data_IF_707992231776
#
_entry.id   IF_707992231776
#
_cell.length_a   1.000
_cell.length_b   1.000
_cell.length_c   1.000
_cell.angle_alpha   90.00
_cell.angle_beta   90.00
_cell.angle_gamma   90.00
#
_symmetry.space_group_name_H-M   'P 1'
#
loop_
_entity.id
_entity.type
_entity.pdbx_description
1 polymer ?
#
# COMPACT_ATOMS: atom_id res chain seq x y z
N UNK A 1 -12.56 77.54 8.20
CA UNK A 1 -11.35 77.02 8.85
C UNK A 1 -11.46 76.16 9.92
N UNK A 2 -12.75 76.74 10.66
CA UNK A 2 -12.72 76.15 12.39
C UNK A 2 -13.23 74.43 11.60
N UNK A 3 -13.88 74.23 11.06
CA UNK A 3 -14.66 72.80 10.78
C UNK A 3 -13.74 71.76 10.09
N UNK A 4 -12.58 72.31 9.40
CA UNK A 4 -11.56 71.07 9.15
C UNK A 4 -10.77 70.78 10.27
N UNK A 5 -10.78 71.45 10.80
CA UNK A 5 -9.43 71.14 12.19
C UNK A 5 -10.17 70.05 13.14
N UNK A 6 -11.66 70.21 13.27
CA UNK A 6 -12.74 69.28 14.10
C UNK A 6 -12.75 68.10 13.27
N UNK A 7 -12.89 67.98 11.66
CA UNK A 7 -13.07 66.60 10.95
C UNK A 7 -11.37 65.94 10.86
N UNK A 8 -10.60 66.84 10.86
CA UNK A 8 -8.65 66.37 10.91
C UNK A 8 -9.11 65.60 12.42
N UNK A 9 -8.99 66.24 13.63
CA UNK A 9 -9.06 65.63 14.88
C UNK A 9 -10.05 64.47 15.00
N UNK A 10 -11.27 64.40 14.40
CA UNK A 10 -11.87 62.96 14.64
C UNK A 10 -11.31 62.06 13.38
N UNK A 11 -11.26 62.35 12.25
CA UNK A 11 -10.11 61.20 11.74
C UNK A 11 -8.53 60.96 12.42
N UNK A 12 -7.84 61.37 13.17
CA UNK A 12 -7.20 60.89 13.89
C UNK A 12 -6.76 60.13 14.93
N UNK A 13 -8.40 60.60 16.04
CA UNK A 13 -8.86 60.34 17.12
C UNK A 13 -9.42 58.45 16.23
N UNK A 14 -9.74 58.72 14.85
CA UNK A 14 -10.56 57.18 14.18
C UNK A 14 -9.78 55.71 13.99
N UNK A 15 -8.50 56.79 13.54
CA UNK A 15 -7.47 55.90 13.44
C UNK A 15 -6.68 55.36 14.96
N UNK A 16 -6.60 55.96 15.86
CA UNK A 16 -5.93 55.41 17.08
C UNK A 16 -7.04 54.53 17.62
N UNK A 17 -8.42 54.52 17.81
CA UNK A 17 -9.08 53.32 17.72
C UNK A 17 -9.40 52.08 17.14
N UNK A 18 -8.95 51.84 16.36
CA UNK A 18 -8.48 50.78 15.58
C UNK A 18 -7.94 49.51 16.23
N UNK A 19 -9.05 49.19 17.30
CA UNK A 19 -8.61 48.07 18.34
C UNK A 19 -8.99 46.80 17.17
N UNK A 20 -7.48 46.69 16.33
CA UNK A 20 -7.08 45.10 16.02
C UNK A 20 -7.17 44.23 16.92
N UNK A 21 -7.68 43.46 16.68
CA UNK A 21 -7.51 41.77 17.82
C UNK A 21 -6.36 41.52 18.53
N UNK A 22 -6.13 41.62 19.28
CA UNK A 22 -4.73 41.28 20.08
C UNK A 22 -4.64 39.66 19.77
N UNK A 23 -2.48 39.40 19.28
CA UNK A 23 -2.61 38.05 19.22
C UNK A 23 -2.76 37.13 20.06
N UNK A 24 -3.50 37.53 21.81
CA UNK A 24 -3.72 36.16 22.72
C UNK A 24 -5.08 36.02 21.90
N UNK A 25 -5.87 36.65 21.23
CA UNK A 25 -7.54 36.72 20.75
C UNK A 25 -7.17 36.38 19.53
N UNK A 26 -6.69 36.41 18.74
CA UNK A 26 -6.32 35.91 17.27
C UNK A 26 -5.56 33.89 17.30
N UNK A 27 -4.81 33.89 18.47
CA UNK A 27 -4.64 32.69 18.89
C UNK A 27 -5.92 31.84 19.61
N UNK A 28 -6.19 32.41 20.69
CA UNK A 28 -7.47 31.63 20.88
C UNK A 28 -8.69 31.56 19.81
N UNK A 29 -8.85 31.90 18.80
CA UNK A 29 -9.72 32.10 17.63
C UNK A 29 -9.37 30.96 16.99
N UNK A 30 -7.40 30.42 16.50
CA UNK A 30 -7.25 29.48 15.44
C UNK A 30 -7.25 28.57 16.41
N UNK A 31 -6.93 28.30 17.49
CA UNK A 31 -6.90 27.26 18.61
C UNK A 31 -8.79 26.75 18.66
N UNK A 32 -9.67 27.65 18.68
CA UNK A 32 -11.15 27.40 18.65
C UNK A 32 -11.76 27.06 17.56
N UNK A 33 -11.12 27.55 15.99
CA UNK A 33 -11.15 26.84 14.90
C UNK A 33 -10.22 25.24 15.23
N UNK A 34 -9.45 24.66 14.99
CA UNK A 34 -8.44 23.34 15.23
C UNK A 34 -9.51 22.52 15.85
N UNK A 35 -10.75 22.96 17.55
CA UNK A 35 -11.26 22.11 17.89
C UNK A 35 -12.33 22.20 16.97
N UNK A 36 -13.18 22.44 16.42
CA UNK A 36 -14.25 23.09 15.69
C UNK A 36 -14.06 21.93 14.40
N UNK A 37 -13.14 22.06 13.70
CA UNK A 37 -12.42 21.11 12.47
C UNK A 37 -12.14 20.22 12.87
N UNK A 38 -11.54 19.41 14.36
CA UNK A 38 -11.06 18.05 14.86
C UNK A 38 -12.57 17.84 15.11
N UNK A 39 -13.70 18.06 15.52
CA UNK A 39 -15.45 17.60 16.07
C UNK A 39 -16.25 17.30 14.63
N UNK A 40 -15.67 17.76 13.60
CA UNK A 40 -16.14 17.75 12.02
C UNK A 40 -15.53 16.57 11.43
N UNK A 41 -14.10 15.62 12.50
CA UNK A 41 -13.71 14.42 11.95
C UNK A 41 -12.26 14.68 11.06
N UNK A 42 -11.93 16.32 11.00
CA UNK A 42 -10.90 16.60 10.06
C UNK A 42 -9.21 16.61 11.00
N UNK A 43 -8.92 15.61 11.47
CA UNK A 43 -8.00 15.67 12.07
C UNK A 43 -6.32 16.21 11.76
N UNK A 44 -6.33 16.52 9.94
CA UNK A 44 -5.17 16.70 9.86
C UNK A 44 -5.62 18.12 9.53
N UNK A 45 -6.25 18.58 9.33
CA UNK A 45 -6.27 20.30 9.32
C UNK A 45 -6.56 20.45 10.58
N UNK A 46 -6.95 19.96 11.54
CA UNK A 46 -6.77 20.25 13.35
C UNK A 46 -5.63 20.26 13.66
N UNK A 47 -5.11 19.38 13.40
CA UNK A 47 -3.32 19.53 13.81
C UNK A 47 -2.28 21.00 13.17
N UNK A 48 -3.28 21.20 11.69
CA UNK A 48 -2.07 21.82 10.43
C UNK A 48 -2.97 23.38 11.21
N UNK A 49 -4.09 23.40 12.51
CA UNK A 49 -4.18 24.38 12.69
C UNK A 49 -3.66 24.81 14.21
N UNK A 50 -2.98 23.78 14.90
CA UNK A 50 -3.20 23.93 16.56
C UNK A 50 -0.93 23.73 16.10
N UNK A 51 -0.79 23.49 15.30
CA UNK A 51 0.71 23.66 14.99
C UNK A 51 1.30 25.06 14.62
N UNK A 52 0.55 25.46 14.17
CA UNK A 52 0.71 27.10 13.78
C UNK A 52 0.64 27.91 14.87
N UNK A 53 -0.35 27.67 16.05
CA UNK A 53 -0.53 29.14 17.06
C UNK A 53 1.17 29.25 17.53
N UNK A 54 1.75 28.27 17.75
CA UNK A 54 3.38 28.53 18.30
C UNK A 54 3.85 29.67 17.18
N UNK A 55 4.08 29.38 15.95
CA UNK A 55 5.00 29.89 14.81
C UNK A 55 3.73 31.09 14.48
N UNK A 56 2.93 31.68 14.48
CA UNK A 56 1.93 32.94 14.45
C UNK A 56 1.88 33.63 15.59
N UNK A 57 1.74 33.23 16.71
CA UNK A 57 1.26 33.88 17.85
C UNK A 57 2.49 33.76 19.17
N UNK A 58 3.71 33.42 19.41
CA UNK A 58 4.67 33.56 19.81
C UNK A 58 4.33 34.03 21.47
N UNK A 59 4.01 35.13 21.57
CA UNK A 59 3.87 35.73 22.59
C UNK A 59 2.00 35.12 23.28
N UNK A 60 1.52 34.23 22.81
CA UNK A 60 0.35 33.69 23.50
C UNK A 60 0.04 32.46 23.95
N UNK A 61 1.51 32.44 24.84
CA UNK A 61 1.52 31.38 25.67
C UNK A 61 0.73 30.42 26.30
N UNK A 62 -0.30 30.78 27.06
CA UNK A 62 -1.18 30.49 26.92
C UNK A 62 -2.10 29.52 25.96
N UNK A 63 -2.23 30.03 24.68
CA UNK A 63 -2.72 29.14 23.87
C UNK A 63 -1.88 28.08 23.12
N UNK A 64 -0.82 28.57 23.06
CA UNK A 64 0.62 27.98 22.92
C UNK A 64 0.37 26.44 23.78
N UNK A 65 0.48 26.76 24.98
CA UNK A 65 0.04 25.44 25.79
C UNK A 65 -1.49 24.68 25.89
N UNK A 66 -2.15 25.10 25.68
CA UNK A 66 -3.31 24.77 25.00
C UNK A 66 -3.35 23.62 23.58
N UNK A 67 -2.31 24.68 22.64
CA UNK A 67 -2.68 23.85 21.20
C UNK A 67 -1.84 22.80 21.21
N UNK A 68 -0.83 22.95 21.74
CA UNK A 68 0.44 21.34 22.78
C UNK A 68 -0.50 20.37 23.12
N UNK A 69 -1.13 20.63 24.26
CA UNK A 69 -1.99 19.71 24.80
C UNK A 69 -2.89 19.22 23.90
N UNK A 70 -4.01 19.85 23.04
CA UNK A 70 -4.93 19.30 22.39
C UNK A 70 -4.05 18.51 21.26
N UNK A 71 -3.06 18.80 20.52
CA UNK A 71 -2.03 18.18 19.66
C UNK A 71 -2.04 16.62 20.03
N UNK A 72 -1.30 16.62 21.48
CA UNK A 72 -1.09 15.73 22.08
C UNK A 72 -1.81 14.81 22.17
N UNK A 73 -3.10 15.29 22.18
CA UNK A 73 -4.76 14.39 22.99
C UNK A 73 -4.92 14.16 21.28
N UNK A 74 -4.99 14.43 20.61
CA UNK A 74 -5.40 13.94 18.81
C UNK A 74 -4.47 13.03 18.71
N UNK A 75 -2.68 12.96 18.29
CA UNK A 75 -1.92 12.22 18.34
C UNK A 75 -2.16 10.78 19.23
N UNK A 76 -2.03 10.88 20.07
CA UNK A 76 -2.77 9.74 21.18
C UNK A 76 -3.68 9.33 20.53
N UNK A 77 -4.75 9.84 20.32
CA UNK A 77 -5.95 8.88 19.70
C UNK A 77 -5.75 8.78 18.20
N UNK A 78 -5.04 8.96 17.42
CA UNK A 78 -4.71 8.24 16.38
C UNK A 78 -3.99 7.25 16.28
N UNK A 79 -2.55 7.12 17.50
CA UNK A 79 -1.86 6.21 17.87
C UNK A 79 -2.67 5.22 18.40
N UNK A 80 -3.50 5.32 19.45
CA UNK A 80 -4.31 3.94 19.63
C UNK A 80 -4.91 3.63 18.34
N UNK A 81 -5.70 4.28 17.64
CA UNK A 81 -6.25 3.30 16.44
C UNK A 81 -5.63 2.92 15.69
N UNK A 82 -4.37 3.30 15.56
CA UNK A 82 -3.60 2.89 14.62
C UNK A 82 -2.83 0.93 15.09
N UNK A 83 -3.04 1.25 16.44
CA UNK A 83 -2.56 -0.05 17.48
C UNK A 83 -3.66 -0.88 17.02
N UNK A 84 -4.87 -0.29 17.52
CA UNK A 84 -5.88 -1.64 17.03
C UNK A 84 -6.35 -1.90 15.94
N UNK A 85 -5.49 -0.96 14.29
CA UNK A 85 -5.92 -1.73 13.64
C UNK A 85 -4.40 -2.44 13.11
N UNK A 86 -3.52 -2.50 13.85
CA UNK A 86 -2.00 -3.13 13.65
C UNK A 86 -2.97 -4.77 14.47
N UNK A 87 -3.14 -4.65 15.74
CA UNK A 87 -3.44 -6.18 15.85
C UNK A 87 -4.76 -6.94 15.48
N UNK A 88 -5.03 -6.20 15.11
CA UNK A 88 -6.68 -6.73 13.88
C UNK A 88 -5.83 -7.18 12.79
N UNK A 89 -4.97 -6.55 12.06
CA UNK A 89 -4.10 -7.18 10.76
C UNK A 89 -2.84 -8.60 10.96
N UNK A 90 -2.38 -8.04 12.22
CA UNK A 90 -1.56 -8.90 12.99
C UNK A 90 -2.47 -10.37 12.71
N UNK A 91 -3.62 -10.28 13.38
CA UNK A 91 -4.84 -11.87 13.88
C UNK A 91 -4.78 -11.87 12.27
N UNK A 92 -5.49 -11.46 11.79
CA UNK A 92 -5.41 -11.68 10.41
C UNK A 92 -4.31 -12.67 9.61
N UNK A 93 -3.19 -11.43 9.58
CA UNK A 93 -1.99 -12.66 9.38
C UNK A 93 -1.75 -14.00 9.76
N UNK A 94 -1.66 -13.74 11.32
CA UNK A 94 -1.86 -15.21 11.85
C UNK A 94 -2.83 -16.23 10.83
N UNK A 95 -3.82 -15.71 10.38
CA UNK A 95 -5.11 -16.72 10.29
C UNK A 95 -4.87 -17.77 8.35
N UNK A 96 -4.40 -16.47 7.78
CA UNK A 96 -3.52 -16.76 6.61
C UNK A 96 -2.67 -17.19 6.36
N UNK A 97 -1.33 -17.14 7.35
CA UNK A 97 -0.20 -17.86 7.82
C UNK A 97 -0.61 -19.46 7.48
N UNK A 98 -1.52 -19.92 8.09
CA UNK A 98 -2.20 -21.19 8.20
C UNK A 98 -2.24 -22.00 6.81
N UNK A 99 -2.82 -21.14 6.22
CA UNK A 99 -2.67 -21.74 4.75
C UNK A 99 -1.50 -21.99 3.60
N UNK A 100 -0.09 -21.66 4.36
CA UNK A 100 1.24 -21.20 4.02
C UNK A 100 2.30 -22.18 4.56
N UNK A 101 3.35 -22.97 3.78
CA UNK A 101 4.53 -23.00 4.88
C UNK A 101 5.18 -22.60 4.51
N UNK A 102 6.27 -21.88 5.33
CA UNK A 102 7.08 -20.80 5.45
C UNK A 102 8.52 -22.04 5.22
N UNK A 103 9.58 -21.20 4.10
CA UNK A 103 10.61 -21.85 3.88
C UNK A 103 11.78 -20.82 3.63
N UNK A 104 13.31 -21.15 4.20
CA UNK A 104 14.16 -20.29 4.11
C UNK A 104 15.33 -21.46 3.35
N UNK A 105 15.44 -21.14 2.15
CA UNK A 105 17.43 -21.78 1.60
C UNK A 105 18.63 -21.40 2.74
N UNK A 106 19.47 -21.41 2.27
CA UNK A 106 20.55 -21.21 2.90
C UNK A 106 20.95 -19.89 1.73
N UNK A 107 20.47 -19.54 0.57
CA UNK A 107 20.64 -18.63 -0.59
C UNK A 107 19.40 -17.85 -0.80
N UNK A 108 18.49 -18.07 0.52
CA UNK A 108 17.06 -16.75 0.18
C UNK A 108 17.62 -15.91 1.41
N UNK A 109 17.47 -14.97 0.57
CA UNK A 109 17.75 -13.51 1.59
C UNK A 109 16.50 -13.19 2.34
N UNK A 110 15.17 -13.75 1.56
CA UNK A 110 13.67 -13.96 3.03
C UNK A 110 13.59 -14.85 3.04
N UNK A 111 12.53 -15.20 3.95
CA UNK A 111 11.46 -16.47 3.93
C UNK A 111 10.29 -16.34 3.31
N UNK A 112 10.35 -17.32 2.25
CA UNK A 112 9.12 -17.48 1.54
C UNK A 112 7.96 -18.60 2.08
N UNK A 113 6.49 -17.60 1.38
CA UNK A 113 5.24 -18.54 1.88
C UNK A 113 5.10 -19.17 0.45
N UNK A 114 5.26 -20.98 0.66
CA UNK A 114 4.72 -21.89 -0.28
C UNK A 114 3.38 -22.28 0.24
N UNK A 115 2.34 -21.85 -0.69
CA UNK A 115 0.80 -22.11 -0.03
C UNK A 115 0.74 -24.07 -0.62
N UNK A 116 -0.08 -24.34 0.58
CA UNK A 116 -0.33 -25.72 0.59
C UNK A 116 -0.62 -26.45 -0.30
N UNK A 117 -1.64 -25.90 -1.08
CA UNK A 117 -2.50 -26.56 -2.32
C UNK A 117 -1.19 -26.55 -3.41
N UNK A 118 -0.07 -25.93 -2.92
CA UNK A 118 1.13 -25.85 -4.76
C UNK A 118 1.86 -26.73 -4.37
N UNK A 119 1.53 -27.94 -3.95
CA UNK A 119 3.22 -29.37 -4.26
C UNK A 119 3.41 -29.19 -5.48
N UNK A 120 4.70 -29.14 -5.44
CA UNK A 120 5.24 -28.80 -7.14
C UNK A 120 5.98 -30.41 -7.48
N UNK A 121 5.92 -30.98 -6.62
CA UNK A 121 6.62 -32.15 -6.62
C UNK A 121 6.23 -33.03 -8.02
N UNK A 122 4.88 -32.75 -8.60
CA UNK A 122 5.00 -33.33 -9.65
C UNK A 122 4.52 -32.38 -10.89
N UNK A 123 5.09 -31.63 -10.93
CA UNK A 123 4.73 -30.26 -12.40
C UNK A 123 5.80 -30.38 -13.31
N UNK A 124 7.04 -31.32 -13.26
CA UNK A 124 8.05 -31.09 -13.91
C UNK A 124 8.09 -31.20 -15.36
N UNK A 125 7.25 -32.07 -15.82
CA UNK A 125 6.94 -32.17 -17.15
C UNK A 125 5.58 -31.39 -17.81
N UNK A 126 5.41 -30.52 -16.60
CA UNK A 126 3.90 -29.57 -17.25
C UNK A 126 4.31 -28.29 -17.42
N UNK A 127 3.34 -27.66 -18.02
CA UNK A 127 3.03 -25.82 -17.79
C UNK A 127 2.68 -25.61 -16.69
N UNK A 128 3.02 -24.43 -16.00
CA UNK A 128 2.02 -23.84 -15.05
C UNK A 128 2.27 -22.50 -14.47
N UNK A 129 1.75 -22.03 -13.50
CA UNK A 129 1.96 -20.53 -13.44
C UNK A 129 2.44 -21.14 -11.70
N UNK A 130 3.54 -20.29 -11.85
CA UNK A 130 3.60 -20.55 -9.77
C UNK A 130 4.21 -19.19 -9.41
N UNK A 131 3.47 -19.04 -7.98
CA UNK A 131 3.10 -18.05 -7.12
C UNK A 131 4.41 -17.99 -6.72
N UNK A 132 4.94 -16.57 -6.19
CA UNK A 132 6.21 -16.48 -5.16
C UNK A 132 5.50 -14.97 -4.65
N UNK A 133 5.76 -15.61 -3.26
CA UNK A 133 5.71 -14.63 -2.31
C UNK A 133 6.62 -14.70 -0.76
N UNK A 134 7.08 -13.95 -0.73
CA UNK A 134 8.21 -13.25 0.71
C UNK A 134 7.69 -12.91 2.01
N UNK A 135 8.40 -12.63 3.14
CA UNK A 135 8.40 -11.93 4.12
C UNK A 135 7.85 -10.40 4.49
N UNK A 136 8.11 -9.61 3.25
CA UNK A 136 8.07 -8.43 3.17
C UNK A 136 6.69 -8.47 2.61
N UNK A 137 5.77 -8.87 1.83
CA UNK A 137 4.65 -9.17 1.21
C UNK A 137 5.32 -9.38 -0.61
N UNK A 138 6.41 -9.26 -0.80
CA UNK A 138 6.67 -9.26 -2.10
C UNK A 138 5.63 -10.72 -2.92
N UNK A 139 5.09 -9.99 -3.90
CA UNK A 139 4.40 -10.96 -4.41
C UNK A 139 4.72 -11.03 -6.27
N UNK A 140 4.82 -12.00 -6.68
CA UNK A 140 4.60 -12.14 -8.06
C UNK A 140 4.87 -13.85 -8.53
N UNK A 141 4.16 -13.61 -9.78
CA UNK A 141 3.93 -15.08 -10.30
C UNK A 141 4.91 -14.79 -11.68
N UNK A 142 5.58 -16.68 -11.75
CA UNK A 142 6.27 -16.69 -13.13
C UNK A 142 5.72 -18.03 -13.68
N UNK A 143 5.47 -17.65 -14.91
CA UNK A 143 5.15 -18.83 -15.85
C UNK A 143 5.93 -19.80 -16.51
N UNK A 144 6.15 -21.09 -16.37
CA UNK A 144 6.70 -22.21 -16.02
C UNK A 144 6.21 -22.90 -17.46
N UNK A 145 6.90 -22.88 -19.15
CA UNK A 145 6.65 -23.67 -20.34
C UNK A 145 7.55 -24.83 -20.15
N UNK A 146 6.67 -25.67 -20.06
CA UNK A 146 7.33 -27.46 -20.67
C UNK A 146 6.90 -27.73 -21.59
N UNK A 147 7.39 -28.15 -23.09
CA UNK A 147 7.26 -28.74 -24.38
C UNK A 147 8.55 -28.96 -25.27
N UNK A 148 8.07 -29.79 -26.31
CA UNK A 148 9.12 -30.24 -27.39
C UNK A 148 9.92 -29.45 -28.05
N UNK A 149 9.68 -27.98 -27.82
CA UNK A 149 10.34 -26.67 -28.84
C UNK A 149 10.02 -25.80 -27.79
N UNK A 150 10.83 -24.68 -28.27
CA UNK A 150 11.08 -23.82 -28.05
C UNK A 150 9.66 -22.80 -28.22
N UNK A 151 9.07 -22.64 -27.46
CA UNK A 151 8.09 -21.35 -27.02
C UNK A 151 8.10 -20.04 -27.38
N UNK A 152 9.52 -19.42 -26.91
CA UNK A 152 9.93 -18.09 -26.73
C UNK A 152 9.34 -17.09 -26.01
N UNK A 153 8.81 -17.63 -24.93
CA UNK A 153 8.20 -16.94 -24.58
C UNK A 153 8.61 -16.12 -23.71
N UNK A 154 7.18 -15.37 -23.48
CA UNK A 154 7.90 -13.41 -23.09
C UNK A 154 6.62 -12.98 -22.10
N UNK A 155 5.30 -13.63 -22.45
CA UNK A 155 4.32 -12.98 -21.51
C UNK A 155 3.14 -14.04 -21.24
N UNK A 156 2.19 -13.84 -20.78
CA UNK A 156 1.00 -14.55 -20.43
C UNK A 156 -0.16 -13.26 -20.76
N UNK A 157 -1.29 -14.12 -21.01
CA UNK A 157 -2.51 -13.49 -21.12
C UNK A 157 -3.68 -14.82 -20.55
N UNK A 158 -4.12 -13.95 -19.06
CA UNK A 158 -5.54 -15.05 -19.14
C UNK A 158 -6.62 -14.41 -18.86
N UNK A 159 -7.85 -15.56 -19.17
CA UNK A 159 -9.21 -15.07 -19.63
C UNK A 159 -10.03 -15.88 -19.32
N UNK A 160 -11.16 -15.45 -19.28
CA UNK A 160 -12.60 -16.48 -19.15
C UNK A 160 -13.53 -16.54 -19.67
N UNK A 161 -13.25 -15.95 -21.20
CA UNK A 161 -13.79 -15.59 -22.46
C UNK A 161 -14.58 -14.29 -22.75
N UNK A 162 -14.84 -13.70 -22.35
CA UNK A 162 -15.10 -11.94 -21.54
C UNK A 162 -13.93 -11.28 -21.66
N UNK A 163 -13.30 -11.11 -19.89
CA UNK A 163 -12.61 -10.76 -19.38
C UNK A 163 -11.62 -11.08 -19.90
N UNK A 164 -10.29 -10.25 -19.40
CA UNK A 164 -9.03 -10.72 -19.69
C UNK A 164 -8.32 -9.58 -18.86
N UNK A 165 -6.76 -10.29 -18.62
CA UNK A 165 -5.50 -9.74 -18.38
C UNK A 165 -4.66 -10.00 -18.74
N UNK A 166 -3.33 -9.27 -18.98
CA UNK A 166 -2.25 -9.76 -19.34
C UNK A 166 -1.14 -9.36 -19.07
N UNK A 167 0.21 -10.01 -18.71
CA UNK A 167 1.59 -9.17 -18.16
C UNK A 167 2.47 -8.63 -18.97
N UNK A 168 2.98 -7.97 -18.75
CA UNK A 168 3.66 -6.83 -19.61
C UNK A 168 4.88 -8.25 -20.38
N UNK A 169 5.28 -7.91 -21.46
CA UNK A 169 6.61 -8.55 -22.53
C UNK A 169 7.97 -8.56 -21.19
N UNK A 170 8.04 -9.48 -21.04
CA UNK A 170 9.48 -9.65 -20.75
C UNK A 170 10.22 -10.24 -21.87
N UNK A 171 11.63 -9.65 -22.13
CA UNK A 171 12.09 -9.71 -23.19
C UNK A 171 13.01 -11.21 -23.16
N UNK A 172 13.47 -12.20 -24.76
CA UNK A 172 14.27 -13.37 -24.41
C UNK A 172 15.69 -13.01 -23.69
N UNK A 173 16.03 -11.83 -23.61
CA UNK A 173 17.42 -11.30 -23.22
C UNK A 173 17.58 -10.77 -21.63
N UNK A 174 16.04 -10.63 -21.17
CA UNK A 174 15.77 -10.05 -20.03
C UNK A 174 16.34 -11.42 -18.97
N UNK A 175 17.34 -10.58 -17.84
CA UNK A 175 17.44 -11.81 -16.84
C UNK A 175 16.24 -12.87 -15.90
N UNK A 176 14.84 -12.04 -16.09
CA UNK A 176 13.76 -12.30 -16.04
C UNK A 176 13.44 -13.83 -16.60
N UNK A 177 13.65 -14.24 -17.78
CA UNK A 177 13.55 -14.64 -18.81
C UNK A 177 14.55 -15.72 -19.49
N UNK A 178 13.94 -17.27 -18.38
CA UNK A 178 15.55 -18.44 -18.36
C UNK A 178 14.93 -19.31 -19.52
N UNK A 179 15.81 -19.78 -20.33
CA UNK A 179 15.64 -21.00 -21.12
C UNK A 179 16.56 -22.15 -20.74
N UNK A 180 16.35 -23.39 -20.41
CA UNK A 180 16.86 -24.51 -20.47
C UNK A 180 16.15 -25.71 -21.66
N UNK A 181 17.14 -26.79 -21.83
CA UNK A 181 17.00 -27.76 -22.55
C UNK A 181 17.86 -28.79 -21.79
N UNK A 182 16.73 -29.68 -21.72
CA UNK A 182 17.50 -31.63 -21.62
C UNK A 182 16.98 -32.58 -22.15
N UNK A 183 17.67 -33.63 -22.60
CA UNK A 183 16.86 -34.29 -23.63
C UNK A 183 15.53 -34.41 -24.83
N UNK A 184 16.03 -33.17 -25.14
CA UNK A 184 14.81 -32.67 -26.29
C UNK A 184 13.95 -31.95 -25.70
N UNK A 185 13.89 -31.66 -24.49
CA UNK A 185 12.40 -30.76 -23.71
C UNK A 185 13.32 -29.55 -23.25
N UNK A 186 12.07 -28.55 -23.54
CA UNK A 186 12.56 -27.52 -23.14
C UNK A 186 11.35 -26.95 -22.06
N UNK A 187 12.37 -25.97 -21.54
CA UNK A 187 11.67 -25.23 -20.33
C UNK A 187 12.15 -23.83 -20.40
N UNK A 188 10.71 -23.19 -20.15
CA UNK A 188 10.83 -21.63 -20.29
C UNK A 188 10.44 -21.61 -19.32
N UNK A 189 11.22 -20.24 -18.14
CA UNK A 189 10.80 -19.94 -17.16
C UNK A 189 10.59 -18.16 -17.05
N UNK A 190 9.40 -17.34 -16.73
CA UNK A 190 9.08 -15.93 -16.92
C UNK A 190 9.00 -15.41 -15.67
N UNK A 191 9.64 -15.14 -15.41
CA UNK A 191 9.09 -13.95 -13.79
C UNK A 191 8.67 -12.63 -14.34
N UNK A 192 7.99 -12.14 -13.71
CA UNK A 192 6.47 -10.98 -13.74
C UNK A 192 6.58 -10.13 -12.63
N UNK A 193 8.23 -9.74 -12.45
CA UNK A 193 8.43 -8.99 -11.47
C UNK A 193 8.64 -7.67 -11.28
N UNK A 194 8.50 -6.60 -10.53
CA UNK A 194 8.51 -5.43 -10.34
C UNK A 194 6.96 -4.38 -11.17
N UNK A 195 6.38 -5.37 -10.99
CA UNK A 195 4.90 -4.57 -11.91
C UNK A 195 4.74 -5.26 -12.99
N UNK A 196 5.32 -6.22 -13.27
CA UNK A 196 5.01 -6.42 -14.32
C UNK A 196 4.14 -8.09 -15.01
N UNK A 197 3.21 -8.16 -13.48
CA UNK A 197 2.00 -8.47 -13.78
C UNK A 197 1.23 -7.97 -14.22
N UNK A 198 1.23 -6.46 -14.56
CA UNK A 198 0.24 -5.75 -15.06
C UNK A 198 -0.99 -6.09 -14.60
N UNK A 199 -1.53 -6.45 -13.51
CA UNK A 199 -3.04 -6.44 -12.92
C UNK A 199 -2.96 -8.71 -13.15
N UNK A 200 -2.47 -9.06 -13.65
CA UNK A 200 -2.83 -10.74 -14.36
C UNK A 200 -2.88 -11.18 -12.32
N UNK A 201 -2.04 -11.01 -11.38
CA UNK A 201 -2.64 -11.44 -10.28
C UNK A 201 -4.01 -11.18 -9.60
N UNK A 202 -4.37 -10.25 -9.73
CA UNK A 202 -5.44 -9.52 -9.40
C UNK A 202 -6.31 -9.83 -9.83
N UNK A 203 -6.74 -10.16 -11.53
CA UNK A 203 -7.66 -10.57 -12.42
C UNK A 203 -7.95 -11.99 -12.26
N UNK A 204 -7.31 -13.03 -11.73
CA UNK A 204 -6.88 -14.23 -11.19
C UNK A 204 -7.71 -14.28 -9.88
N UNK A 205 -7.66 -13.80 -8.98
CA UNK A 205 -8.00 -13.46 -7.37
C UNK A 205 -9.38 -13.14 -7.77
N UNK A 206 -9.72 -12.07 -8.38
CA UNK A 206 -11.38 -11.49 -8.39
C UNK A 206 -12.44 -12.87 -9.26
N UNK A 207 -11.54 -13.25 -10.26
CA UNK A 207 -12.16 -14.20 -11.05
C UNK A 207 -12.37 -15.75 -10.43
N UNK A 208 -11.57 -15.93 -9.45
CA UNK A 208 -11.48 -17.43 -9.11
C UNK A 208 -12.32 -18.26 -8.62
N UNK A 209 -13.17 -17.77 -8.92
CA UNK A 209 -14.79 -19.21 -8.78
C UNK A 209 -14.46 -19.75 -10.56
N UNK A 210 -14.36 -18.79 -11.88
CA UNK A 210 -14.42 -18.55 -12.97
C UNK A 210 -13.56 -19.45 -13.84
N UNK A 211 -13.99 -20.47 -14.81
CA UNK A 211 -12.56 -21.16 -15.38
C UNK A 211 -11.73 -20.43 -16.48
N UNK A 212 -10.63 -20.18 -15.74
CA UNK A 212 -9.46 -19.39 -16.60
C UNK A 212 -8.57 -20.28 -16.65
N UNK A 213 -7.89 -19.53 -17.54
CA UNK A 213 -7.00 -19.88 -19.16
C UNK A 213 -6.15 -19.03 -19.18
N UNK A 214 -4.87 -20.01 -18.79
CA UNK A 214 -3.65 -18.66 -19.22
C UNK A 214 -2.88 -19.09 -20.32
N UNK A 215 -2.96 -18.22 -21.08
CA UNK A 215 -2.27 -18.55 -22.57
C UNK A 215 -0.88 -17.60 -22.52
N UNK A 216 -0.05 -18.59 -22.88
CA UNK A 216 1.64 -18.25 -22.93
C UNK A 216 2.03 -17.87 -24.44
N UNK A 217 2.06 -16.15 -24.54
CA UNK A 217 2.62 -15.81 -25.70
C UNK A 217 3.79 -15.56 -25.56
N UNK A 218 4.53 -16.29 -26.59
CA UNK A 218 5.74 -16.86 -27.72
C UNK A 218 4.95 -16.28 -29.20
N UNK A 219 6.23 -17.27 -29.84
CA UNK A 219 6.17 -17.63 -31.38
C UNK A 219 5.23 -18.16 -31.44
N UNK A 220 4.49 -19.22 -30.82
CA UNK A 220 3.10 -19.60 -30.70
C UNK A 220 2.52 -19.68 -29.34
N UNK A 221 1.07 -19.49 -30.01
CA UNK A 221 0.39 -20.05 -28.86
C UNK A 221 0.30 -21.18 -27.75
N UNK A 222 0.29 -20.90 -26.31
CA UNK A 222 0.41 -22.72 -25.79
C UNK A 222 -0.65 -21.87 -24.65
N UNK A 223 -1.44 -22.93 -24.19
CA UNK A 223 -2.82 -22.72 -22.73
C UNK A 223 -2.73 -23.73 -22.15
N UNK A 224 -3.07 -23.18 -20.63
CA UNK A 224 -3.12 -24.31 -19.70
C UNK A 224 -4.31 -23.47 -19.16
N UNK A 225 -5.30 -24.93 -18.48
CA UNK A 225 -6.26 -24.36 -17.51
C UNK A 225 -6.00 -24.31 -16.33
N UNK A 226 -6.69 -22.91 -15.83
CA UNK A 226 -5.80 -22.67 -14.33
C UNK A 226 -6.96 -23.82 -12.78
N UNK A 227 -6.64 -24.31 -12.47
CA UNK A 227 -6.89 -25.37 -11.59
C UNK A 227 -7.96 -24.55 -10.42
N UNK A 228 -8.59 -24.80 -9.95
CA UNK A 228 -9.60 -24.42 -8.41
C UNK A 228 -8.23 -24.06 -7.76
N UNK A 229 -7.71 -24.96 -7.29
CA UNK A 229 -6.61 -24.81 -6.32
C UNK A 229 -5.41 -23.69 -6.42
N UNK A 230 -4.64 -23.42 -7.83
CA UNK A 230 -4.25 -22.42 -8.08
C UNK A 230 -4.73 -21.29 -8.12
N UNK A 231 -5.93 -21.06 -8.23
CA UNK A 231 -6.44 -20.21 -8.03
C UNK A 231 -6.73 -19.45 -7.00
N UNK A 232 -7.00 -20.36 -5.96
CA UNK A 232 -7.28 -19.95 -4.97
C UNK A 232 -6.23 -19.79 -4.04
N UNK A 233 -4.85 -20.39 -4.69
CA UNK A 233 -3.87 -20.32 -3.78
C UNK A 233 -3.05 -18.42 -4.24
N UNK A 234 -3.27 -18.66 -5.61
CA UNK A 234 -3.19 -16.85 -5.60
C UNK A 234 -4.07 -15.79 -5.02
N UNK A 235 -5.01 -16.03 -4.90
CA UNK A 235 -5.69 -15.55 -4.14
C UNK A 235 -5.82 -15.09 -2.61
N UNK A 236 -5.50 -16.63 -2.14
CA UNK A 236 -5.07 -16.46 -0.65
C UNK A 236 -3.50 -15.73 -0.79
N UNK A 237 -2.13 -15.33 -1.50
CA UNK A 237 -1.56 -14.99 -1.69
C UNK A 237 -1.62 -13.64 -1.49
N UNK A 238 -2.23 -13.09 -2.27
CA UNK A 238 -2.68 -11.63 -2.70
C UNK A 238 -3.32 -11.29 -1.27
N UNK A 239 -4.06 -11.66 -0.24
CA UNK A 239 -4.55 -11.70 0.40
C UNK A 239 -3.61 -11.10 1.72
N UNK A 240 -2.62 -12.19 1.80
CA UNK A 240 -1.99 -12.26 2.59
C UNK A 240 -0.49 -11.31 2.04
N UNK A 241 -0.21 -10.85 1.10
CA UNK A 241 0.72 -10.23 0.95
C UNK A 241 0.43 -8.41 0.68
N UNK A 242 -1.09 -8.06 1.01
CA UNK A 242 -1.68 -7.00 1.39
C UNK A 242 -1.46 -6.44 2.75
N UNK A 243 -1.97 -8.20 3.47
CA UNK A 243 -1.86 -7.69 4.99
C UNK A 243 -0.49 -7.83 5.28
N UNK A 244 0.77 -8.69 4.66
CA UNK A 244 2.11 -8.03 5.10
C UNK A 244 2.05 -6.94 4.95
N UNK A 245 2.12 -5.98 4.06
CA UNK A 245 2.11 -4.49 3.34
C UNK A 245 1.57 -3.84 4.28
N UNK A 246 0.13 -3.60 4.96
CA UNK A 246 -0.59 -3.10 5.32
C UNK A 246 0.40 -2.65 6.89
N UNK A 247 0.33 -3.80 7.76
CA UNK A 247 1.28 -4.50 8.43
C UNK A 247 2.43 -3.33 9.11
N UNK A 248 3.42 -3.24 8.40
CA UNK A 248 4.38 -2.75 7.44
C UNK A 248 4.38 -1.20 7.66
N UNK A 249 3.28 -0.76 7.22
CA UNK A 249 3.23 0.50 7.14
C UNK A 249 2.50 1.11 8.18
N UNK A 250 1.25 0.31 9.04
CA UNK A 250 0.96 0.49 10.42
C UNK A 250 2.07 0.51 11.17
N UNK A 251 3.41 -0.19 11.24
CA UNK A 251 4.60 -0.51 12.06
C UNK A 251 5.14 1.09 12.16
N UNK A 252 5.35 1.45 10.78
CA UNK A 252 5.97 2.72 10.67
C UNK A 252 5.47 3.85 10.98
N UNK A 253 4.19 4.15 10.72
CA UNK A 253 3.24 5.44 11.30
C UNK A 253 3.20 5.45 12.90
N UNK A 254 2.67 3.72 13.53
CA UNK A 254 2.43 3.91 14.74
C UNK A 254 4.06 4.55 15.58
N UNK A 255 5.19 3.95 15.15
CA UNK A 255 6.88 4.37 15.78
C UNK A 255 6.83 6.22 15.22
N UNK A 256 6.01 6.40 14.36
CA UNK A 256 6.37 8.10 13.85
C UNK A 256 5.59 9.02 15.02
N UNK A 257 4.31 8.44 15.16
CA UNK A 257 3.57 9.13 16.53
C UNK A 257 4.07 8.54 17.56
N UNK A 258 4.43 7.85 17.94
CA UNK A 258 5.46 7.58 19.30
C UNK A 258 6.40 8.73 19.18
N UNK A 259 7.20 9.32 18.40
CA UNK A 259 8.26 9.61 18.23
C UNK A 259 7.80 11.02 18.44
N UNK A 260 6.63 11.40 18.26
CA UNK A 260 5.76 12.79 18.20
C UNK A 260 5.42 13.12 19.87
N UNK A 261 5.32 11.74 20.26
CA UNK A 261 4.54 12.31 21.70
C UNK A 261 5.44 12.24 23.02
N UNK A 262 7.08 12.19 22.45
CA UNK A 262 8.01 12.19 23.85
C UNK A 262 8.62 13.23 23.51
#
# INVERSE_FOLDING_TARGET
MKNIKIVGVILFFAVLFSCGKSNKERAAERFNLAVNVYEKGDTITALQQLDSVSSLFPEAIESIAKAKEMSHKINSEILSRKQDQFDKVSSRINELEKLFDKEKTEFDRFTQYIHKSQKFERRWDQSFIQLHLDERGELYISSNYYGAEWLNHMGIRVYDGIFQAKTDSVSLDDPNNHHSEFMNTHWEKVSYMNGKDNGVIQFIADNADRNLKAVFLGKRQFFIVLEAGDKQAIKDALNLSNALKMKAELQKEIKELQAKLI
#
